data_IF_621559763877
#
_entry.id   IF_621559763877
#
_cell.length_a   1.000
_cell.length_b   1.000
_cell.length_c   1.000
_cell.angle_alpha   90.00
_cell.angle_beta   90.00
_cell.angle_gamma   90.00
#
_symmetry.space_group_name_H-M   'P 1'
#
loop_
_entity.id
_entity.type
_entity.pdbx_description
1 polymer ?
#
# COMPACT_ATOMS: atom_id res chain seq x y z
N UNK A 1 -2.75 1.56 -15.57
CA UNK A 1 -3.25 1.61 -14.05
C UNK A 1 -4.54 2.14 -14.29
N UNK A 2 -5.30 0.97 -13.43
CA UNK A 2 -6.36 1.74 -13.37
C UNK A 2 -6.49 2.81 -12.53
N UNK A 3 -7.68 3.53 -12.44
CA UNK A 3 -8.03 5.35 -11.87
C UNK A 3 -7.51 5.00 -10.21
N UNK A 4 -8.32 3.85 -9.53
CA UNK A 4 -8.06 3.51 -8.04
C UNK A 4 -7.03 2.89 -7.93
N UNK A 5 -6.11 2.13 -9.03
CA UNK A 5 -4.91 2.15 -8.59
C UNK A 5 -4.01 3.57 -8.34
N UNK A 6 -4.09 4.01 -9.32
CA UNK A 6 -3.17 5.62 -9.07
C UNK A 6 -3.31 6.27 -8.08
N UNK A 7 -4.96 6.76 -7.80
CA UNK A 7 -5.44 7.04 -6.30
C UNK A 7 -4.12 6.23 -5.48
N UNK A 8 -4.68 4.91 -4.88
CA UNK A 8 -3.62 4.26 -3.78
C UNK A 8 -2.28 4.95 -4.06
N UNK A 9 -1.66 4.76 -5.20
CA UNK A 9 -0.42 5.13 -5.57
C UNK A 9 0.12 6.56 -4.96
N UNK A 10 -0.69 7.27 -5.20
CA UNK A 10 -0.47 8.88 -5.06
C UNK A 10 -0.67 8.76 -3.63
N UNK A 11 -1.53 8.46 -3.12
CA UNK A 11 -1.53 8.37 -1.38
C UNK A 11 -0.14 8.02 -0.51
N UNK A 12 -0.41 6.50 -0.86
CA UNK A 12 0.64 6.04 -0.32
C UNK A 12 2.46 6.85 -0.54
N UNK A 13 2.58 7.58 -1.62
CA UNK A 13 3.87 8.04 -2.43
C UNK A 13 3.84 9.12 -1.40
N UNK A 14 3.01 10.05 -1.42
CA UNK A 14 2.87 10.79 -0.42
C UNK A 14 3.01 10.82 1.01
N UNK A 15 2.75 9.97 1.84
CA UNK A 15 2.97 9.56 2.87
C UNK A 15 3.91 9.04 3.00
N UNK A 16 4.41 8.10 2.74
CA UNK A 16 5.79 7.33 2.95
C UNK A 16 7.00 7.99 2.20
N UNK A 17 6.91 8.20 1.03
CA UNK A 17 8.20 9.15 0.34
C UNK A 17 8.95 7.45 -0.42
N UNK A 18 8.04 6.53 -1.02
CA UNK A 18 8.90 5.42 -1.07
C UNK A 18 9.73 5.44 -2.05
N UNK A 19 11.22 4.63 -2.41
CA UNK A 19 11.71 4.38 -3.23
C UNK A 19 10.88 3.53 -4.63
N UNK A 20 10.91 2.74 -4.02
CA UNK A 20 10.36 1.95 -4.74
C UNK A 20 8.68 1.61 -4.60
N UNK A 21 7.90 1.96 -5.15
CA UNK A 21 5.94 1.79 -4.98
C UNK A 21 5.49 0.93 -6.16
N UNK A 22 4.83 0.19 -5.66
CA UNK A 22 4.20 -1.21 -6.79
C UNK A 22 2.84 -1.24 -6.11
N UNK A 23 1.58 -0.91 -6.80
CA UNK A 23 0.31 -0.88 -6.33
C UNK A 23 -0.12 -1.72 -7.78
N UNK A 24 -1.23 -3.26 -7.44
CA UNK A 24 -1.40 -4.10 -8.42
C UNK A 24 -3.07 -4.12 -8.29
N UNK A 25 -3.62 -4.17 -8.98
CA UNK A 25 -4.94 -5.33 -8.38
C UNK A 25 -4.83 -6.55 -9.05
N UNK A 26 -5.15 -7.25 -7.92
CA UNK A 26 -5.52 -8.68 -8.05
C UNK A 26 -6.44 -9.31 -7.95
N UNK A 27 -7.59 -8.40 -8.04
CA UNK A 27 -9.06 -9.16 -7.85
C UNK A 27 -9.50 -9.50 -9.54
N UNK A 28 -8.63 -9.30 -10.76
CA UNK A 28 -9.22 -9.56 -11.59
C UNK A 28 -9.87 -8.27 -12.66
N UNK A 29 -9.66 -6.73 -12.21
CA UNK A 29 -10.40 -5.90 -12.92
C UNK A 29 -11.80 -6.44 -11.66
N UNK A 30 -12.19 -6.52 -10.69
CA UNK A 30 -13.22 -6.08 -9.37
C UNK A 30 -12.84 -5.01 -8.70
N UNK A 31 -11.83 -4.51 -8.89
CA UNK A 31 -11.04 -3.55 -7.13
C UNK A 31 -11.69 -3.91 -6.05
N UNK A 32 -11.39 -5.51 -5.90
CA UNK A 32 -11.49 -5.76 -4.46
C UNK A 32 -11.04 -6.36 -3.67
N UNK A 33 -9.18 -6.44 -4.35
CA UNK A 33 -8.16 -7.28 -3.95
C UNK A 33 -6.73 -5.94 -4.35
N UNK A 34 -6.09 -6.26 -4.01
CA UNK A 34 -5.38 -4.99 -4.01
C UNK A 34 -3.64 -6.26 -3.72
N UNK A 35 -2.36 -5.81 -4.30
CA UNK A 35 -1.21 -6.17 -3.90
C UNK A 35 -0.03 -5.01 -3.71
N UNK A 36 -0.03 -4.67 -2.64
CA UNK A 36 0.87 -3.46 -2.59
C UNK A 36 2.26 -3.34 -1.79
N UNK A 37 3.42 -2.92 -2.46
CA UNK A 37 4.95 -3.35 -1.95
C UNK A 37 5.37 -1.76 -1.89
N UNK A 38 5.90 -1.67 -0.90
CA UNK A 38 6.44 -0.44 -0.52
C UNK A 38 7.84 0.08 0.70
N UNK A 39 8.52 0.45 -0.70
CA UNK A 39 10.30 0.63 -0.19
C UNK A 39 10.05 1.60 0.20
N UNK A 40 10.69 2.22 1.41
CA UNK A 40 10.80 3.30 1.82
C UNK A 40 12.07 3.51 3.07
N UNK A 41 12.57 4.27 3.16
CA UNK A 41 13.84 4.71 4.50
C UNK A 41 13.06 5.01 5.65
N UNK A 42 11.98 5.49 5.46
CA UNK A 42 10.78 6.07 6.85
C UNK A 42 11.05 4.69 7.18
N UNK A 43 11.05 3.31 6.85
CA UNK A 43 10.58 1.90 7.45
C UNK A 43 11.67 1.56 8.08
N UNK A 44 13.05 2.30 7.93
CA UNK A 44 14.42 2.09 8.64
C UNK A 44 13.98 1.97 10.21
N UNK A 45 14.59 0.75 10.67
CA UNK A 45 14.35 0.75 12.40
C UNK A 45 12.83 0.95 12.66
N UNK A 46 12.18 0.51 12.17
CA UNK A 46 10.82 0.52 12.29
C UNK A 46 10.29 -1.31 12.21
N UNK A 47 9.30 -2.16 13.42
CA UNK A 47 9.15 -3.51 12.87
C UNK A 47 7.88 -3.42 11.96
N UNK A 48 8.15 -4.41 10.87
CA UNK A 48 7.49 -4.86 9.83
C UNK A 48 5.89 -4.83 10.35
N UNK A 49 5.40 -5.35 12.12
CA UNK A 49 4.26 -4.86 12.18
C UNK A 49 4.04 -3.59 12.18
N UNK A 50 4.73 -2.94 12.54
CA UNK A 50 3.86 -1.56 12.92
C UNK A 50 4.27 -0.83 11.20
N UNK A 51 4.94 -1.12 10.69
CA UNK A 51 5.13 -0.63 8.64
C UNK A 51 3.52 -0.86 8.58
N UNK A 52 3.14 -2.17 8.57
CA UNK A 52 1.87 -2.62 8.19
C UNK A 52 0.95 -1.94 9.02
N UNK A 53 0.67 -1.12 10.07
CA UNK A 53 0.06 -0.61 10.85
C UNK A 53 -0.39 0.49 10.18
N UNK A 54 0.84 1.85 9.87
CA UNK A 54 1.40 2.39 9.34
C UNK A 54 0.04 2.53 7.96
N UNK A 55 1.04 1.86 7.50
CA UNK A 55 -0.36 1.62 5.59
C UNK A 55 -1.27 1.56 5.73
N UNK A 56 -1.96 0.98 7.21
CA UNK A 56 -2.79 0.02 7.04
C UNK A 56 -3.87 1.29 7.02
N UNK A 57 -3.29 2.18 8.38
CA UNK A 57 -3.95 3.09 8.68
C UNK A 57 -4.63 4.57 7.41
N UNK A 58 -3.41 4.59 6.50
CA UNK A 58 -3.41 4.65 5.61
C UNK A 58 -4.51 4.96 4.72
N UNK A 59 -4.47 3.96 4.54
CA UNK A 59 -5.28 2.98 3.84
C UNK A 59 -7.33 2.42 4.00
N UNK A 60 -7.34 3.10 5.64
CA UNK A 60 -8.06 2.08 6.12
C UNK A 60 -9.34 2.67 5.41
N UNK A 61 -9.93 3.71 5.08
CA UNK A 61 -11.30 3.94 4.26
C UNK A 61 -11.15 3.31 2.85
N UNK A 62 -10.22 2.56 2.69
CA UNK A 62 -10.20 1.94 0.97
C UNK A 62 -10.08 0.95 1.51
N UNK A 63 -9.59 -0.01 2.04
CA UNK A 63 -9.14 -1.37 2.71
C UNK A 63 -10.93 -1.53 3.50
N UNK A 64 -11.53 -0.84 3.86
CA UNK A 64 -13.07 -0.86 4.56
C UNK A 64 -13.91 -1.82 3.36
N UNK A 65 -13.58 -1.27 1.91
CA UNK A 65 -14.20 -1.64 0.81
C UNK A 65 -13.71 -2.82 -0.26
N UNK A 66 -12.11 -3.45 0.88
CA UNK A 66 -11.78 -4.26 -0.12
C UNK A 66 -12.00 -5.54 0.54
N UNK A 67 -11.75 -6.87 -0.26
CA UNK A 67 -11.78 -7.95 0.03
C UNK A 67 -10.81 -8.56 0.81
N UNK A 68 -9.37 -8.03 0.25
CA UNK A 68 -8.24 -8.55 0.63
C UNK A 68 -7.40 -7.46 0.04
N UNK A 69 -6.29 -7.68 0.96
CA UNK A 69 -4.84 -6.66 0.85
C UNK A 69 -3.42 -7.26 1.21
N UNK A 70 -2.59 -7.42 0.14
CA UNK A 70 -1.47 -7.97 0.00
C UNK A 70 -0.32 -6.87 0.67
N UNK A 71 0.07 -6.56 1.54
CA UNK A 71 0.93 -6.14 1.93
C UNK A 71 2.55 -6.05 2.05
N UNK A 72 3.79 -5.68 1.57
CA UNK A 72 4.73 -6.21 1.30
C UNK A 72 5.58 -4.76 1.44
N UNK A 73 5.97 -4.43 2.98
CA UNK A 73 6.88 -3.07 3.45
C UNK A 73 8.69 -4.06 3.13
N UNK A 74 9.36 -2.86 3.27
CA UNK A 74 10.37 -3.02 2.83
C UNK A 74 11.26 -2.00 3.51
N UNK A 75 12.41 -1.86 4.21
CA UNK A 75 13.29 -0.71 5.05
C UNK A 75 14.68 -1.03 3.38
N UNK A 76 14.38 0.15 2.56
CA UNK A 76 15.90 0.70 1.92
C UNK A 76 16.90 1.55 2.82
#
# INVERSE_FOLDING_TARGET
MDAYEEKIYNILKQEFDPKNLQVKDVSGGCGSMFAISVESTKFKGIPMIKQHRLVNEVLKDEIAQWHGLQLQTKSV
#
